data_IF_766160785964
#
_entry.id   IF_766160785964
#
_cell.length_a   1.000
_cell.length_b   1.000
_cell.length_c   1.000
_cell.angle_alpha   90.00
_cell.angle_beta   90.00
_cell.angle_gamma   90.00
#
_symmetry.space_group_name_H-M   'P 1'
#
loop_
_entity.id
_entity.type
_entity.pdbx_description
1 polymer ?
#
# COMPACT_ATOMS: atom_id res chain seq x y z
N UNK A 1 -8.48 -72.25 33.74
CA UNK A 1 -7.57 -73.50 33.75
C UNK A 1 -7.69 -73.76 34.64
N UNK A 2 -6.83 -73.43 36.10
CA UNK A 2 -6.18 -73.97 37.39
C UNK A 2 -8.16 -74.36 38.41
N UNK A 3 -9.17 -73.35 38.02
CA UNK A 3 -10.34 -73.87 38.49
C UNK A 3 -11.07 -74.97 38.57
N UNK A 4 -10.61 -75.44 37.06
CA UNK A 4 -11.17 -76.72 35.97
C UNK A 4 -10.31 -77.56 36.74
N UNK A 5 -8.90 -77.66 36.76
CA UNK A 5 -8.31 -78.55 37.52
C UNK A 5 -8.06 -78.76 38.98
N UNK A 6 -8.46 -78.07 39.35
CA UNK A 6 -8.66 -78.30 41.26
C UNK A 6 -9.98 -78.99 41.44
N UNK A 7 -10.92 -78.19 40.38
CA UNK A 7 -12.28 -79.75 40.46
C UNK A 7 -11.77 -80.91 40.30
N UNK A 8 -11.67 -81.08 38.83
CA UNK A 8 -10.76 -82.43 38.50
C UNK A 8 -10.40 -83.62 39.47
N UNK A 9 -8.96 -82.88 40.25
CA UNK A 9 -8.34 -83.39 41.14
C UNK A 9 -9.53 -83.71 42.24
N UNK A 10 -10.47 -82.66 43.11
CA UNK A 10 -11.46 -82.97 44.13
C UNK A 10 -12.13 -84.44 43.62
N UNK A 11 -12.56 -84.70 42.74
CA UNK A 11 -13.22 -85.51 41.86
C UNK A 11 -12.10 -86.89 42.12
N UNK A 12 -11.04 -86.57 41.62
CA UNK A 12 -10.42 -87.72 41.56
C UNK A 12 -10.14 -88.23 43.67
N UNK A 13 -9.62 -87.76 44.20
CA UNK A 13 -9.58 -87.52 45.75
C UNK A 13 -10.76 -88.57 45.95
N UNK A 14 -12.10 -88.25 45.51
CA UNK A 14 -13.44 -89.02 46.01
C UNK A 14 -13.13 -90.09 45.24
N UNK A 15 -12.81 -90.73 44.55
CA UNK A 15 -12.58 -91.68 43.59
C UNK A 15 -11.99 -93.06 44.39
N UNK A 16 -10.84 -92.42 45.06
CA UNK A 16 -9.43 -93.35 45.30
C UNK A 16 -9.41 -94.18 46.46
N UNK A 17 -10.95 -94.10 47.28
CA UNK A 17 -11.30 -94.80 47.87
C UNK A 17 -10.39 -94.55 49.56
N UNK A 18 -10.46 -95.34 50.43
CA UNK A 18 -10.11 -95.53 51.91
C UNK A 18 -8.56 -95.62 52.15
N UNK A 19 -7.86 -94.49 52.81
CA UNK A 19 -6.39 -94.72 53.52
C UNK A 19 -6.73 -95.45 54.74
N UNK A 20 -5.50 -96.00 55.24
CA UNK A 20 -5.07 -96.63 57.21
C UNK A 20 -5.91 -95.30 58.23
N UNK A 21 -6.79 -95.85 58.69
CA UNK A 21 -7.65 -95.10 59.97
C UNK A 21 -6.67 -94.07 60.69
N UNK A 22 -4.74 -94.51 60.52
CA UNK A 22 -3.59 -93.95 61.15
C UNK A 22 -3.68 -92.61 60.60
N UNK A 23 -3.79 -92.65 59.41
CA UNK A 23 -3.06 -92.10 58.40
C UNK A 23 -3.78 -90.88 57.60
N UNK A 24 -5.57 -90.96 57.62
CA UNK A 24 -6.62 -90.26 57.08
C UNK A 24 -6.68 -88.83 57.42
N UNK A 25 -6.78 -88.69 58.76
CA UNK A 25 -6.62 -87.07 58.92
C UNK A 25 -5.35 -86.34 58.33
N UNK A 26 -3.87 -86.90 58.61
CA UNK A 26 -3.32 -86.14 58.34
C UNK A 26 -3.06 -86.49 56.58
N UNK A 27 -3.41 -87.32 55.76
CA UNK A 27 -3.32 -86.83 54.42
C UNK A 27 -4.81 -85.83 54.01
N UNK A 28 -5.93 -86.20 54.62
CA UNK A 28 -6.84 -84.96 53.99
C UNK A 28 -6.65 -83.44 54.93
N UNK A 29 -5.80 -83.62 55.91
CA UNK A 29 -5.03 -82.39 55.56
C UNK A 29 -4.14 -81.52 55.14
N UNK A 30 -3.50 -82.80 54.65
CA UNK A 30 -2.47 -82.21 53.73
C UNK A 30 -3.37 -81.77 52.74
N UNK A 31 -3.79 -82.51 51.67
CA UNK A 31 -5.09 -81.75 50.65
C UNK A 31 -5.94 -80.77 50.77
N UNK A 32 -6.55 -80.39 52.15
CA UNK A 32 -7.22 -79.42 52.49
C UNK A 32 -6.66 -78.27 52.28
N UNK A 33 -5.46 -78.61 53.24
CA UNK A 33 -4.32 -77.19 53.21
C UNK A 33 -3.96 -77.01 51.83
N UNK A 34 -3.76 -77.49 50.98
CA UNK A 34 -3.08 -77.37 49.89
C UNK A 34 -4.49 -76.84 48.82
N UNK A 35 -5.63 -77.48 48.33
CA UNK A 35 -6.69 -76.95 48.31
C UNK A 35 -6.85 -75.18 48.71
N UNK A 36 -6.82 -74.94 49.71
CA UNK A 36 -7.12 -73.98 50.50
C UNK A 36 -6.04 -72.90 50.22
N UNK A 37 -4.75 -73.22 49.92
CA UNK A 37 -3.83 -72.04 49.18
C UNK A 37 -3.99 -71.96 48.09
N UNK A 38 -4.63 -73.02 46.99
CA UNK A 38 -4.57 -72.70 45.59
C UNK A 38 -6.11 -71.60 45.35
N UNK A 39 -7.17 -72.05 46.09
CA UNK A 39 -8.13 -71.19 46.05
C UNK A 39 -7.52 -69.52 46.64
N UNK A 40 -7.09 -69.49 47.78
CA UNK A 40 -6.29 -68.34 48.39
C UNK A 40 -5.81 -67.71 47.43
N UNK A 41 -4.67 -67.93 46.48
CA UNK A 41 -3.97 -67.12 45.48
C UNK A 41 -5.15 -67.31 44.67
N UNK A 42 -6.17 -68.22 44.16
CA UNK A 42 -6.95 -67.51 42.90
C UNK A 42 -7.59 -66.14 43.24
N UNK A 43 -8.20 -66.36 44.79
CA UNK A 43 -8.88 -64.95 45.26
C UNK A 43 -7.96 -63.90 44.85
N UNK A 44 -7.11 -63.88 45.67
CA UNK A 44 -5.91 -62.73 45.46
C UNK A 44 -5.44 -62.61 44.33
N UNK A 45 -5.03 -63.38 43.15
CA UNK A 45 -5.00 -62.56 42.01
C UNK A 45 -6.24 -62.20 40.81
N UNK A 46 -7.17 -62.69 41.11
CA UNK A 46 -8.94 -62.03 41.07
C UNK A 46 -8.98 -60.59 41.79
N UNK A 47 -8.69 -60.54 42.87
CA UNK A 47 -8.56 -59.09 44.29
C UNK A 47 -7.36 -58.11 43.12
N UNK A 48 -6.62 -58.97 42.85
CA UNK A 48 -5.11 -57.69 42.48
C UNK A 48 -5.39 -57.18 41.12
N UNK A 49 -5.96 -57.91 39.92
CA UNK A 49 -6.73 -57.80 38.88
C UNK A 49 -8.09 -57.30 38.53
N UNK A 50 -8.70 -56.96 39.44
CA UNK A 50 -9.57 -56.14 39.63
C UNK A 50 -9.47 -54.70 40.05
N UNK A 51 -8.47 -55.01 40.67
CA UNK A 51 -7.95 -53.91 41.79
C UNK A 51 -7.09 -52.82 40.45
N UNK A 52 -6.17 -53.99 39.75
CA UNK A 52 -5.58 -52.92 38.96
C UNK A 52 -6.80 -52.86 37.80
N UNK A 53 -7.68 -52.95 37.51
CA UNK A 53 -8.57 -53.23 36.13
C UNK A 53 -9.32 -51.66 36.55
N UNK A 54 -9.50 -51.45 38.16
CA UNK A 54 -9.87 -50.20 38.59
C UNK A 54 -9.29 -48.99 38.64
N UNK A 55 -7.91 -49.68 38.59
CA UNK A 55 -6.45 -48.01 38.52
C UNK A 55 -6.69 -47.72 37.40
N UNK A 56 -6.53 -49.17 36.62
CA UNK A 56 -6.56 -48.17 34.93
C UNK A 56 -7.64 -47.29 34.79
N UNK A 57 -8.61 -47.96 34.89
CA UNK A 57 -10.03 -47.08 34.20
C UNK A 57 -9.87 -46.16 35.13
N UNK A 58 -9.88 -45.66 36.58
CA UNK A 58 -9.67 -43.94 36.88
C UNK A 58 -8.39 -43.71 36.37
N UNK A 59 -7.53 -44.16 35.69
CA UNK A 59 -6.42 -43.35 34.73
C UNK A 59 -6.87 -43.38 33.68
N UNK A 60 -7.61 -44.19 33.14
CA UNK A 60 -8.36 -43.58 31.75
C UNK A 60 -9.46 -42.39 31.65
N UNK A 61 -10.00 -41.97 32.86
CA UNK A 61 -10.87 -41.06 33.21
C UNK A 61 -10.63 -39.86 33.01
N UNK A 62 -9.58 -40.01 34.20
CA UNK A 62 -8.22 -38.64 34.49
C UNK A 62 -8.01 -38.34 33.18
N UNK A 63 -7.08 -39.20 31.58
CA UNK A 63 -7.30 -38.88 30.49
C UNK A 63 -7.98 -38.22 29.99
N UNK A 64 -9.42 -39.06 30.18
CA UNK A 64 -10.52 -37.98 29.26
C UNK A 64 -10.53 -36.53 29.84
N UNK A 65 -10.85 -36.49 31.29
CA UNK A 65 -10.98 -35.30 31.47
C UNK A 65 -10.02 -34.45 31.21
N UNK A 66 -8.51 -34.26 31.23
CA UNK A 66 -7.66 -34.26 30.99
C UNK A 66 -7.96 -33.50 29.51
N UNK A 67 -7.41 -34.12 28.25
CA UNK A 67 -8.88 -34.42 27.45
C UNK A 67 -9.70 -33.08 26.96
N UNK A 68 -10.93 -33.52 28.00
CA UNK A 68 -11.49 -32.35 27.56
C UNK A 68 -11.33 -31.08 27.78
N UNK A 69 -10.45 -31.17 29.08
CA UNK A 69 -10.22 -29.84 30.01
C UNK A 69 -8.92 -29.19 28.33
N UNK A 70 -8.02 -29.85 27.50
CA UNK A 70 -7.58 -29.27 26.97
C UNK A 70 -8.12 -28.91 25.58
N UNK A 71 -9.36 -29.54 25.28
CA UNK A 71 -10.16 -29.03 24.02
C UNK A 71 -11.19 -27.40 24.62
N UNK A 72 -11.28 -27.70 25.70
CA UNK A 72 -11.78 -25.97 26.06
C UNK A 72 -11.19 -25.23 26.13
N UNK A 73 -9.89 -24.95 25.71
CA UNK A 73 -8.80 -23.94 25.19
C UNK A 73 -9.01 -23.76 24.22
N UNK A 74 -9.36 -22.10 23.31
CA UNK A 74 -9.12 -21.76 22.45
C UNK A 74 -7.68 -22.16 21.62
N UNK A 75 -7.55 -22.04 19.98
CA UNK A 75 -6.32 -21.80 20.02
C UNK A 75 -6.32 -20.61 18.48
N UNK A 76 -5.48 -19.28 19.34
CA UNK A 76 -5.71 -18.56 18.20
C UNK A 76 -4.16 -18.49 17.35
N UNK A 77 -3.31 -18.90 17.43
CA UNK A 77 -2.03 -19.46 16.29
C UNK A 77 -1.33 -20.69 16.29
N UNK A 78 -0.57 -20.39 15.27
CA UNK A 78 0.32 -21.92 14.78
C UNK A 78 0.67 -22.55 16.05
N UNK A 79 1.25 -21.63 16.43
CA UNK A 79 2.31 -22.35 17.34
C UNK A 79 1.25 -23.05 18.41
N UNK A 80 0.18 -22.53 19.21
CA UNK A 80 -0.80 -22.96 19.85
C UNK A 80 -1.46 -24.25 19.37
N UNK A 81 -1.42 -24.01 18.11
CA UNK A 81 -1.97 -25.56 17.68
C UNK A 81 -0.99 -26.55 17.79
N UNK A 82 -0.11 -26.30 17.42
CA UNK A 82 1.37 -27.18 17.42
C UNK A 82 1.59 -27.96 18.82
N UNK A 83 1.56 -27.28 19.80
CA UNK A 83 1.45 -27.41 20.79
C UNK A 83 0.46 -28.21 21.78
N UNK A 84 -0.86 -27.42 21.31
CA UNK A 84 -2.22 -29.08 21.45
C UNK A 84 -2.24 -30.07 20.88
N UNK A 85 -1.44 -30.41 19.54
CA UNK A 85 -1.76 -31.39 18.90
C UNK A 85 -0.43 -32.11 19.57
N UNK A 86 0.88 -31.75 20.23
CA UNK A 86 1.59 -32.20 20.91
C UNK A 86 1.07 -33.13 22.29
N UNK A 87 0.46 -31.96 22.88
CA UNK A 87 -0.21 -32.42 24.24
C UNK A 87 -1.26 -33.66 23.49
N UNK A 88 -2.08 -33.61 22.89
CA UNK A 88 -3.27 -34.61 22.30
C UNK A 88 -2.12 -35.79 21.97
N UNK A 89 -1.57 -35.89 21.13
CA UNK A 89 -0.41 -36.82 21.13
C UNK A 89 0.65 -37.85 22.47
N UNK A 90 0.27 -36.77 23.57
CA UNK A 90 1.30 -37.57 24.40
C UNK A 90 0.16 -38.01 25.66
N UNK A 91 -1.07 -37.35 25.62
CA UNK A 91 -2.76 -37.87 26.26
C UNK A 91 -2.80 -39.47 25.40
N UNK A 92 -2.39 -39.89 24.33
CA UNK A 92 -3.05 -40.88 23.36
C UNK A 92 -1.76 -41.94 23.78
N UNK A 93 -0.17 -41.39 23.98
CA UNK A 93 0.59 -42.46 24.02
C UNK A 93 0.57 -42.64 25.55
N UNK A 94 -0.08 -41.93 26.50
CA UNK A 94 -0.22 -42.65 28.02
C UNK A 94 -1.78 -43.33 27.72
N UNK A 95 -2.30 -43.01 26.76
CA UNK A 95 -3.21 -44.35 27.00
C UNK A 95 -3.25 -45.62 26.57
N UNK A 96 -2.36 -45.20 25.29
CA UNK A 96 -1.69 -46.54 25.38
C UNK A 96 -1.19 -47.50 26.08
N UNK A 97 -0.35 -46.94 26.81
CA UNK A 97 0.53 -47.56 28.08
C UNK A 97 -0.72 -48.17 29.36
N UNK A 98 -1.72 -47.86 29.21
CA UNK A 98 -2.48 -47.80 30.25
C UNK A 98 -2.92 -49.24 29.96
N UNK A 99 -3.54 -50.26 30.98
CA UNK A 99 -3.49 -51.37 30.65
C UNK A 99 -5.31 -51.76 30.18
N UNK A 100 -6.01 -52.61 29.91
CA UNK A 100 -7.97 -52.50 29.69
C UNK A 100 -8.25 -52.24 30.84
N UNK A 101 -9.64 -51.43 30.85
CA UNK A 101 -10.01 -51.20 32.21
C UNK A 101 -11.12 -52.84 32.41
N UNK A 102 -12.08 -52.70 33.27
CA UNK A 102 -13.07 -53.66 33.44
C UNK A 102 -14.03 -53.65 32.32
N UNK A 103 -14.38 -54.72 32.28
CA UNK A 103 -15.00 -55.39 30.25
C UNK A 103 -16.04 -54.48 30.20
N UNK A 104 -17.31 -53.76 31.04
CA UNK A 104 -18.60 -53.81 31.08
C UNK A 104 -17.97 -51.99 30.66
N UNK A 105 -16.75 -50.97 31.22
CA UNK A 105 -16.92 -50.00 30.84
C UNK A 105 -15.70 -49.27 29.94
N UNK A 106 -14.78 -50.22 29.52
CA UNK A 106 -13.75 -50.26 28.48
C UNK A 106 -14.23 -49.33 27.35
N UNK A 107 -15.42 -50.15 26.58
CA UNK A 107 -15.87 -49.45 25.19
C UNK A 107 -16.21 -48.07 25.28
N UNK A 108 -17.15 -48.07 26.65
CA UNK A 108 -17.77 -46.84 26.65
C UNK A 108 -16.40 -45.18 26.80
N UNK A 109 -15.60 -46.00 28.06
CA UNK A 109 -14.62 -44.72 28.11
C UNK A 109 -13.73 -44.62 26.89
N UNK A 110 -13.50 -45.74 26.11
CA UNK A 110 -12.74 -45.15 24.84
C UNK A 110 -13.40 -44.27 23.74
N UNK A 111 -14.55 -44.76 23.52
CA UNK A 111 -15.50 -44.04 22.99
C UNK A 111 -15.66 -42.70 23.04
N UNK A 112 -15.51 -42.54 24.77
CA UNK A 112 -15.52 -40.70 25.01
C UNK A 112 -14.45 -39.91 24.97
N UNK A 113 -12.79 -40.72 24.80
CA UNK A 113 -11.60 -40.21 24.79
C UNK A 113 -11.38 -39.96 23.07
N UNK A 114 -12.11 -41.01 22.84
CA UNK A 114 -11.77 -40.94 21.10
C UNK A 114 -12.59 -39.90 20.32
N UNK A 115 -13.85 -39.56 21.11
CA UNK A 115 -14.59 -38.35 20.51
C UNK A 115 -14.16 -36.86 21.17
N UNK A 116 -13.70 -36.99 22.30
CA UNK A 116 -12.96 -35.61 22.04
C UNK A 116 -11.13 -35.39 21.10
N UNK A 117 -11.19 -36.93 21.04
CA UNK A 117 -9.71 -36.47 19.86
C UNK A 117 -10.02 -36.07 18.71
N UNK A 118 -10.94 -36.89 18.44
CA UNK A 118 -11.80 -36.66 16.69
C UNK A 118 -12.19 -35.13 16.48
N UNK A 119 -12.84 -34.26 17.90
CA UNK A 119 -13.30 -33.15 17.58
C UNK A 119 -12.23 -32.09 17.37
N UNK A 120 -11.07 -32.28 18.31
CA UNK A 120 -9.71 -31.50 18.24
C UNK A 120 -9.35 -31.70 16.79
N UNK A 121 -9.32 -32.88 16.09
CA UNK A 121 -8.57 -33.04 14.56
C UNK A 121 -9.70 -32.44 13.93
N UNK A 122 -10.98 -32.70 14.18
CA UNK A 122 -12.00 -31.58 13.22
C UNK A 122 -12.00 -30.12 13.19
N UNK A 123 -12.01 -29.87 14.84
CA UNK A 123 -11.42 -27.92 14.41
C UNK A 123 -10.01 -27.86 13.85
N UNK A 124 -9.25 -28.35 14.51
CA UNK A 124 -7.78 -28.41 13.64
C UNK A 124 -7.81 -28.41 12.07
N UNK A 125 -8.44 -29.19 11.58
CA UNK A 125 -8.40 -29.26 9.79
C UNK A 125 -9.60 -28.04 9.48
N UNK A 126 -10.65 -27.55 9.92
CA UNK A 126 -11.19 -26.66 10.03
C UNK A 126 -10.50 -25.22 9.93
N UNK A 127 -10.03 -25.39 11.06
CA UNK A 127 -9.05 -23.85 11.18
C UNK A 127 -7.90 -23.58 10.05
N UNK A 128 -7.46 -24.61 9.81
CA UNK A 128 -5.96 -24.60 8.44
C UNK A 128 -7.09 -24.71 7.44
N UNK A 129 -7.71 -25.24 7.27
CA UNK A 129 -8.52 -25.29 5.35
C UNK A 129 -8.68 -23.84 5.82
N UNK A 130 -9.93 -23.10 6.50
CA UNK A 130 -9.90 -21.32 6.58
C UNK A 130 -8.87 -20.57 6.17
N UNK A 131 -7.80 -20.66 6.99
CA UNK A 131 -6.65 -19.77 6.87
C UNK A 131 -5.84 -20.43 5.15
N UNK A 132 -6.00 -21.74 4.89
CA UNK A 132 -5.46 -21.93 3.42
C UNK A 132 -6.65 -21.34 2.03
N UNK A 133 -8.26 -21.21 2.78
CA UNK A 133 -8.51 -20.98 1.63
C UNK A 133 -8.56 -19.26 1.44
N UNK A 134 -8.35 -18.77 3.05
CA UNK A 134 -8.03 -16.65 3.05
C UNK A 134 -6.98 -16.85 2.35
N UNK A 135 -5.91 -17.63 2.41
CA UNK A 135 -4.74 -17.62 1.91
C UNK A 135 -4.85 -17.19 0.05
N UNK A 136 -5.47 -18.51 0.00
CA UNK A 136 -6.13 -18.01 -2.14
C UNK A 136 -6.78 -17.39 -2.03
N UNK A 137 -7.41 -16.69 -1.79
CA UNK A 137 -8.42 -15.34 -2.16
C UNK A 137 -7.43 -14.74 -2.12
N UNK A 138 -6.59 -14.30 -1.13
CA UNK A 138 -5.42 -12.50 -0.71
C UNK A 138 -4.70 -12.90 -2.30
N UNK A 139 -4.77 -14.26 -2.83
CA UNK A 139 -3.32 -15.04 -3.87
C UNK A 139 -4.60 -13.69 -5.28
N UNK A 140 -5.35 -14.60 -5.39
CA UNK A 140 -5.99 -14.06 -6.47
C UNK A 140 -6.53 -12.37 -6.62
N UNK A 141 -6.83 -11.87 -5.22
CA UNK A 141 -6.27 -10.50 -5.15
C UNK A 141 -5.34 -9.58 -5.48
N UNK A 142 -4.37 -10.09 -4.97
CA UNK A 142 -3.32 -9.99 -5.57
C UNK A 142 -2.95 -9.81 -6.93
N UNK A 143 -3.15 -11.34 -7.51
CA UNK A 143 -2.98 -11.16 -9.02
C UNK A 143 -3.59 -10.04 -9.37
N UNK A 144 -5.31 -10.17 -9.10
CA UNK A 144 -5.54 -8.67 -9.85
C UNK A 144 -4.75 -7.27 -10.11
N UNK A 145 -4.38 -7.32 -8.97
CA UNK A 145 -3.64 -6.24 -8.81
C UNK A 145 -2.17 -5.77 -9.44
N UNK A 146 -1.63 -7.26 -9.79
CA UNK A 146 -0.66 -7.29 -10.97
C UNK A 146 -0.79 -6.66 -12.44
N UNK A 147 -2.41 -7.46 -12.66
CA UNK A 147 -2.64 -7.25 -13.77
C UNK A 147 -3.11 -5.94 -14.23
N UNK A 148 -3.69 -5.04 -12.95
CA UNK A 148 -3.97 -3.45 -13.15
C UNK A 148 -2.65 -2.98 -13.30
N UNK A 149 -1.38 -3.52 -12.22
CA UNK A 149 -0.58 -2.56 -12.69
C UNK A 149 0.34 -3.09 -13.76
N UNK A 150 0.52 -3.92 -14.50
CA UNK A 150 1.03 -4.36 -15.92
C UNK A 150 0.21 -3.80 -16.83
N UNK A 151 -1.10 -3.17 -16.66
CA UNK A 151 -2.28 -2.49 -17.45
C UNK A 151 -1.18 -1.14 -18.20
N UNK A 152 -1.25 -0.31 -16.41
CA UNK A 152 -0.64 0.93 -16.66
C UNK A 152 0.82 0.97 -16.82
N UNK A 153 1.83 0.34 -16.38
CA UNK A 153 3.32 -0.15 -16.90
C UNK A 153 3.95 0.82 -17.86
N UNK A 154 3.10 0.88 -18.94
CA UNK A 154 3.55 1.46 -20.29
C UNK A 154 2.81 3.10 -20.59
N UNK A 155 1.66 3.02 -19.80
CA UNK A 155 1.12 4.36 -19.90
C UNK A 155 1.88 5.55 -19.80
N UNK A 156 0.94 6.61 -20.76
CA UNK A 156 2.38 7.65 -20.67
C UNK A 156 1.34 9.11 -20.03
N UNK A 157 0.24 8.79 -19.63
CA UNK A 157 -0.68 9.78 -18.64
C UNK A 157 0.52 9.80 -17.29
N UNK A 158 1.29 10.25 -17.01
CA UNK A 158 2.07 10.60 -15.91
C UNK A 158 1.16 10.50 -14.72
N UNK A 159 0.45 11.36 -14.72
CA UNK A 159 -0.54 12.16 -13.51
C UNK A 159 -1.85 10.83 -12.83
N UNK A 160 -2.09 10.11 -14.21
CA UNK A 160 -3.21 9.57 -13.45
C UNK A 160 -3.18 8.49 -13.62
N UNK A 161 -1.77 7.62 -13.97
CA UNK A 161 -1.17 6.23 -13.53
C UNK A 161 -0.39 6.25 -12.57
N UNK A 162 0.00 7.25 -12.07
CA UNK A 162 0.62 7.61 -11.12
C UNK A 162 -0.03 7.42 -9.47
N UNK A 163 -0.81 8.11 -9.83
CA UNK A 163 -2.16 8.09 -8.70
C UNK A 163 -2.44 6.05 -8.35
N UNK A 164 -3.32 5.89 -9.56
CA UNK A 164 -3.75 4.77 -10.11
C UNK A 164 -2.14 3.71 -9.26
N UNK A 165 -1.11 3.42 -9.65
CA UNK A 165 -0.19 2.94 -9.21
C UNK A 165 -0.02 2.89 -7.54
N UNK A 166 -0.19 4.38 -7.03
CA UNK A 166 0.25 4.25 -5.69
C UNK A 166 -0.97 3.60 -4.89
N UNK A 167 -2.43 3.77 -5.28
CA UNK A 167 -3.23 3.10 -4.83
C UNK A 167 -3.66 1.29 -4.73
N UNK A 168 -2.87 0.88 -5.79
CA UNK A 168 -2.79 -0.47 -5.90
C UNK A 168 -1.32 -1.07 -5.39
N UNK A 169 -0.72 0.06 -4.95
CA UNK A 169 0.75 -0.24 -3.64
C UNK A 169 -0.09 -0.29 -2.29
N UNK A 170 -1.07 0.65 -2.22
CA UNK A 170 -1.98 0.83 -0.98
C UNK A 170 -2.73 -0.45 -0.55
N UNK A 171 -3.81 -0.81 -1.47
CA UNK A 171 -4.23 -1.91 -1.55
C UNK A 171 -3.54 -3.39 -1.35
N UNK A 172 -2.64 -3.71 -2.11
CA UNK A 172 -1.60 -4.65 -1.95
C UNK A 172 -1.07 -5.03 -0.19
N UNK A 173 -1.00 -3.64 0.33
CA UNK A 173 -0.47 -3.77 1.66
C UNK A 173 -1.58 -4.35 2.29
N UNK A 174 -2.75 -4.20 2.37
CA UNK A 174 -4.20 -4.45 3.01
C UNK A 174 -4.14 -5.46 2.65
N UNK A 175 -3.94 -6.14 1.60
CA UNK A 175 -4.51 -7.78 1.15
C UNK A 175 -3.16 -8.36 2.24
N UNK A 176 -3.74 -9.08 3.49
CA UNK A 176 -3.05 -10.45 3.90
C UNK A 176 -2.26 -11.41 3.27
N UNK A 177 -1.78 -12.19 4.16
CA UNK A 177 -0.45 -12.95 3.36
C UNK A 177 -1.03 -14.49 2.15
N UNK A 178 -0.38 -14.51 1.28
CA UNK A 178 -0.45 -16.25 0.07
C UNK A 178 0.07 -17.28 0.59
N UNK A 179 -0.61 -17.89 0.07
CA UNK A 179 0.35 -18.98 -0.37
C UNK A 179 2.02 -19.26 -0.13
N UNK A 180 2.97 -19.39 0.61
CA UNK A 180 4.34 -19.26 0.45
C UNK A 180 4.67 -19.54 -0.80
N UNK A 181 5.07 -20.51 -1.24
CA UNK A 181 5.01 -20.72 -2.41
C UNK A 181 4.64 -19.90 -3.96
N UNK A 182 3.70 -18.90 -3.28
CA UNK A 182 3.52 -17.93 -4.54
C UNK A 182 4.02 -16.47 -4.23
N UNK A 183 4.36 -16.19 -2.64
CA UNK A 183 4.73 -14.96 -2.10
C UNK A 183 5.67 -14.24 -2.68
N UNK A 184 6.64 -14.94 -3.17
CA UNK A 184 7.95 -13.79 -3.77
C UNK A 184 7.54 -13.99 -5.20
N UNK A 185 7.39 -14.78 -6.18
CA UNK A 185 7.11 -14.83 -7.26
C UNK A 185 5.83 -13.68 -7.61
N UNK A 186 5.23 -12.94 -6.94
CA UNK A 186 3.55 -12.36 -7.00
C UNK A 186 3.84 -10.92 -6.74
N UNK A 187 5.06 -10.90 -5.89
CA UNK A 187 5.29 -9.67 -5.55
C UNK A 187 6.35 -8.83 -6.24
N UNK A 188 7.26 -9.92 -6.94
CA UNK A 188 8.49 -9.58 -7.96
C UNK A 188 7.49 -9.30 -9.13
N UNK A 189 6.83 -9.53 -9.58
CA UNK A 189 5.52 -9.28 -10.58
C UNK A 189 4.79 -8.07 -10.23
N UNK A 190 4.03 -7.83 -9.33
CA UNK A 190 3.73 -6.63 -9.20
C UNK A 190 4.84 -5.43 -9.28
N UNK A 191 5.69 -6.06 -8.10
CA UNK A 191 6.91 -4.54 -7.98
C UNK A 191 7.48 -4.42 -9.75
N UNK A 192 7.66 -5.26 -10.06
CA UNK A 192 8.23 -5.06 -11.69
C UNK A 192 7.46 -4.25 -12.23
N UNK A 193 5.84 -3.97 -12.71
CA UNK A 193 5.51 -3.35 -12.79
C UNK A 193 5.54 -2.10 -12.54
N UNK A 194 5.71 -1.69 -11.21
CA UNK A 194 5.26 -0.57 -10.91
C UNK A 194 6.64 0.36 -10.86
N UNK A 195 8.04 -0.37 -10.60
CA UNK A 195 9.26 -0.06 -11.12
C UNK A 195 9.81 0.49 -12.17
N UNK A 196 8.78 -0.47 -13.22
CA UNK A 196 9.07 -0.02 -15.00
C UNK A 196 8.39 1.27 -15.14
N UNK A 197 7.16 1.78 -14.49
CA UNK A 197 6.59 2.63 -14.32
C UNK A 197 7.07 3.71 -14.02
N UNK A 198 7.28 4.35 -12.95
CA UNK A 198 8.34 4.98 -12.31
C UNK A 198 9.75 5.56 -12.84
N UNK A 199 10.43 4.38 -13.14
CA UNK A 199 11.80 4.27 -13.93
C UNK A 199 11.46 5.03 -15.53
N UNK A 200 10.77 4.77 -16.24
CA UNK A 200 10.29 5.78 -17.46
C UNK A 200 10.07 6.75 -17.64
N UNK A 201 9.14 7.15 -16.03
CA UNK A 201 8.54 8.63 -15.65
C UNK A 201 9.76 9.31 -15.57
N UNK A 202 10.71 8.68 -14.32
CA UNK A 202 11.75 9.32 -13.86
C UNK A 202 12.26 9.80 -14.86
N UNK A 203 13.45 8.77 -16.26
CA UNK A 203 14.18 8.81 -17.56
C UNK A 203 13.15 10.22 -18.03
N UNK A 204 12.11 10.37 -18.52
CA UNK A 204 11.19 11.37 -18.95
C UNK A 204 11.92 12.29 -18.42
N UNK A 205 11.15 12.61 -17.18
CA UNK A 205 11.55 13.77 -16.60
C UNK A 205 12.59 14.71 -16.43
N UNK A 206 13.73 13.90 -16.13
CA UNK A 206 14.95 13.92 -15.87
C UNK A 206 15.56 14.26 -17.34
N UNK A 207 15.23 14.38 -18.16
CA UNK A 207 16.01 15.01 -19.33
C UNK A 207 15.32 16.17 -19.72
N UNK A 208 14.12 16.42 -19.28
CA UNK A 208 13.41 17.87 -19.47
C UNK A 208 14.14 18.70 -18.29
N UNK A 209 14.68 18.53 -17.07
CA UNK A 209 15.26 18.94 -16.32
C UNK A 209 16.90 19.32 -16.76
N UNK A 210 17.46 18.53 -17.07
CA UNK A 210 18.56 18.74 -17.61
C UNK A 210 19.16 20.10 -18.57
N UNK A 211 17.46 20.17 -19.68
CA UNK A 211 17.56 20.72 -20.92
C UNK A 211 16.93 22.16 -20.27
N UNK A 212 16.37 22.17 -19.02
CA UNK A 212 15.46 23.39 -18.13
C UNK A 212 16.44 23.96 -17.68
N UNK A 213 17.59 23.30 -17.23
CA UNK A 213 18.87 23.84 -15.96
C UNK A 213 19.91 24.30 -16.89
N UNK A 214 19.95 23.52 -18.71
CA UNK A 214 21.03 24.04 -19.83
C UNK A 214 20.38 25.45 -19.95
N UNK A 215 19.28 25.46 -20.35
CA UNK A 215 17.98 26.78 -20.81
C UNK A 215 17.96 27.97 -19.42
N UNK A 216 18.29 27.61 -18.38
CA UNK A 216 18.39 28.60 -17.29
C UNK A 216 20.05 29.17 -17.60
N UNK A 217 21.02 28.84 -17.18
CA UNK A 217 22.68 29.27 -17.95
C UNK A 217 22.15 30.11 -19.08
N UNK A 218 22.00 30.10 -20.42
CA UNK A 218 21.70 30.03 -21.39
C UNK A 218 20.93 31.59 -21.11
N UNK A 219 19.63 31.64 -20.32
CA UNK A 219 19.01 33.03 -20.23
C UNK A 219 20.00 33.65 -19.22
N UNK A 220 20.68 33.58 -18.18
CA UNK A 220 21.64 34.08 -17.08
C UNK A 220 22.37 34.66 -18.34
N UNK A 221 23.00 33.99 -19.21
CA UNK A 221 24.01 34.84 -19.66
C UNK A 221 23.29 35.71 -21.04
N UNK A 222 22.33 35.37 -21.64
CA UNK A 222 21.66 36.29 -22.28
C UNK A 222 21.15 37.56 -22.05
N UNK A 223 21.02 37.65 -20.33
CA UNK A 223 20.78 38.86 -19.74
C UNK A 223 22.30 39.62 -18.92
N UNK A 224 23.01 38.54 -19.00
CA UNK A 224 24.53 39.70 -18.47
C UNK A 224 24.70 40.43 -20.27
N UNK A 225 24.69 39.51 -21.01
CA UNK A 225 25.15 40.49 -22.88
C UNK A 225 24.45 41.21 -22.90
N UNK A 226 23.05 41.24 -22.80
CA UNK A 226 22.15 42.79 -22.50
C UNK A 226 22.52 43.47 -21.85
N UNK A 227 23.11 42.87 -20.60
CA UNK A 227 23.45 44.22 -19.27
C UNK A 227 24.96 44.72 -19.19
N UNK A 228 25.79 44.42 -20.54
CA UNK A 228 27.14 44.64 -20.88
C UNK A 228 27.18 44.95 -22.12
N UNK A 229 26.64 45.03 -22.66
CA UNK A 229 26.15 45.82 -24.59
C UNK A 229 26.82 46.81 -24.44
N UNK A 230 27.87 47.45 -25.11
CA UNK A 230 27.87 48.89 -25.60
C UNK A 230 27.37 49.31 -26.71
N UNK A 231 26.03 50.14 -26.18
CA UNK A 231 25.25 50.78 -27.87
C UNK A 231 25.66 52.00 -28.09
N UNK A 232 26.61 52.27 -29.84
CA UNK A 232 26.83 53.04 -30.65
C UNK A 232 25.52 54.35 -30.18
N UNK A 233 26.32 55.11 -31.69
CA UNK A 233 25.78 56.21 -32.03
C UNK A 233 24.33 56.16 -32.70
N UNK A 234 24.47 54.67 -33.93
CA UNK A 234 23.39 54.76 -34.45
C UNK A 234 22.09 54.03 -33.13
N UNK A 235 21.04 54.66 -33.78
CA UNK A 235 19.99 54.10 -33.27
C UNK A 235 18.96 53.02 -33.83
N UNK A 236 19.06 52.82 -34.67
CA UNK A 236 18.55 52.19 -35.95
C UNK A 236 19.47 50.77 -35.93
N UNK A 237 20.43 50.70 -35.78
CA UNK A 237 21.28 49.27 -35.37
C UNK A 237 21.34 48.75 -33.93
N UNK A 238 21.25 49.82 -32.78
CA UNK A 238 20.96 49.69 -31.23
C UNK A 238 19.72 48.94 -31.50
N UNK A 239 18.16 49.59 -32.27
CA UNK A 239 17.28 48.73 -32.36
C UNK A 239 16.95 46.89 -32.70
N UNK A 240 17.76 47.23 -33.85
CA UNK A 240 18.03 45.47 -34.37
C UNK A 240 19.02 44.82 -33.09
N UNK A 241 19.74 44.85 -32.16
CA UNK A 241 20.28 44.36 -31.68
C UNK A 241 19.68 43.46 -30.39
N UNK A 242 18.73 44.86 -29.88
CA UNK A 242 17.65 44.60 -29.03
C UNK A 242 16.75 43.55 -28.71
N UNK A 243 16.26 43.76 -30.80
CA UNK A 243 15.51 42.74 -31.36
C UNK A 243 16.14 41.39 -31.19
N UNK A 244 17.20 41.11 -31.66
CA UNK A 244 18.02 40.15 -31.48
C UNK A 244 18.28 39.61 -29.79
N UNK A 245 17.97 40.48 -29.24
CA UNK A 245 18.65 39.80 -27.70
C UNK A 245 16.98 39.02 -27.66
N UNK A 246 15.74 39.79 -27.69
CA UNK A 246 14.49 38.90 -27.88
C UNK A 246 14.06 38.02 -28.30
N UNK A 247 14.46 37.39 -29.53
CA UNK A 247 14.35 36.93 -30.11
C UNK A 247 15.47 35.53 -29.93
N UNK A 248 16.32 35.37 -29.39
CA UNK A 248 17.42 34.46 -28.80
C UNK A 248 16.77 34.30 -27.34
N UNK A 249 16.10 35.41 -26.72
CA UNK A 249 15.25 34.40 -25.32
C UNK A 249 14.38 33.71 -25.48
N UNK A 250 13.50 33.69 -26.35
CA UNK A 250 12.41 32.95 -27.17
C UNK A 250 13.04 31.88 -28.11
N UNK A 251 13.87 31.59 -28.05
CA UNK A 251 14.62 30.85 -28.82
C UNK A 251 15.32 29.51 -27.75
N UNK A 252 15.84 30.33 -26.81
CA UNK A 252 16.67 29.46 -25.55
C UNK A 252 15.35 28.46 -25.02
N UNK A 253 14.29 28.82 -25.11
CA UNK A 253 13.09 27.92 -24.87
C UNK A 253 12.90 28.01 -22.87
N UNK A 254 12.34 26.33 -22.14
CA UNK A 254 11.60 26.87 -20.90
C UNK A 254 12.56 26.59 -19.55
N UNK A 255 12.65 27.25 -18.70
CA UNK A 255 13.97 27.31 -17.57
C UNK A 255 12.88 26.67 -16.37
N UNK A 256 13.69 26.20 -15.16
CA UNK A 256 12.52 25.30 -14.46
C UNK A 256 11.61 26.58 -13.74
N UNK A 257 10.82 25.89 -13.62
CA UNK A 257 9.24 26.47 -12.72
C UNK A 257 9.47 27.73 -11.38
N UNK A 258 10.38 27.86 -11.20
CA UNK A 258 10.76 28.51 -9.75
C UNK A 258 11.63 29.64 -9.81
N UNK A 259 12.51 29.65 -11.44
CA UNK A 259 13.39 30.08 -11.92
C UNK A 259 13.14 31.24 -13.04
N UNK A 260 11.69 30.61 -13.39
CA UNK A 260 11.26 31.70 -14.79
C UNK A 260 11.03 33.35 -14.55
N UNK A 261 10.06 33.08 -13.40
CA UNK A 261 9.33 34.84 -12.92
C UNK A 261 10.42 35.53 -12.62
N UNK A 262 11.44 35.04 -11.64
CA UNK A 262 12.48 35.75 -11.70
C UNK A 262 13.62 36.02 -12.89
N UNK A 263 13.52 35.34 -13.93
CA UNK A 263 14.70 35.51 -15.17
C UNK A 263 13.97 36.38 -16.02
N UNK A 264 12.63 36.37 -16.47
CA UNK A 264 11.57 37.06 -16.68
C UNK A 264 11.37 38.63 -16.84
N UNK A 265 11.42 38.82 -14.95
CA UNK A 265 11.84 40.02 -14.93
C UNK A 265 13.63 40.67 -14.80
N UNK A 266 14.29 39.93 -14.15
CA UNK A 266 15.28 40.11 -14.69
C UNK A 266 15.35 41.04 -16.09
N UNK A 267 15.51 39.92 -17.45
CA UNK A 267 15.80 40.23 -18.87
C UNK A 267 14.39 41.51 -18.77
N UNK A 268 13.25 41.59 -18.76
CA UNK A 268 12.48 42.47 -18.57
C UNK A 268 12.88 43.96 -18.34
N UNK A 269 13.77 44.02 -17.07
CA UNK A 269 14.53 45.48 -16.49
C UNK A 269 15.58 45.21 -17.01
N UNK A 270 16.35 44.67 -17.49
CA UNK A 270 17.67 44.57 -18.66
C UNK A 270 17.38 45.43 -19.55
N UNK A 271 16.17 44.97 -20.75
CA UNK A 271 16.12 45.54 -21.72
C UNK A 271 15.74 46.83 -21.48
N UNK A 272 14.48 47.22 -20.80
CA UNK A 272 13.89 48.23 -19.98
C UNK A 272 15.23 49.33 -19.74
N UNK A 273 16.31 49.17 -18.88
CA UNK A 273 16.83 49.75 -18.53
C UNK A 273 17.97 50.42 -19.97
N UNK A 274 18.16 49.93 -21.16
CA UNK A 274 18.75 49.95 -22.20
C UNK A 274 17.67 50.81 -22.91
N UNK A 275 16.49 50.64 -23.06
CA UNK A 275 15.67 51.56 -23.99
C UNK A 275 15.98 52.89 -23.53
N UNK A 276 15.59 53.33 -21.85
CA UNK A 276 15.76 54.68 -21.37
C UNK A 276 17.09 54.82 -21.73
N UNK A 277 18.51 54.42 -21.70
CA UNK A 277 19.28 55.29 -21.60
C UNK A 277 19.24 55.42 -23.41
N UNK A 278 19.07 54.66 -24.01
CA UNK A 278 18.99 54.99 -25.70
C UNK A 278 18.18 56.41 -26.01
N UNK A 279 17.52 56.86 -25.01
CA UNK A 279 16.29 57.34 -25.19
C UNK A 279 14.54 56.95 -26.25
N UNK A 280 14.79 55.74 -25.82
CA UNK A 280 13.62 55.34 -26.90
C UNK A 280 12.79 54.64 -25.97
N UNK A 281 11.41 55.19 -26.20
CA UNK A 281 10.01 54.54 -25.16
C UNK A 281 9.63 53.54 -25.53
N UNK A 282 9.81 52.64 -24.69
CA UNK A 282 9.70 51.36 -24.36
C UNK A 282 8.08 51.03 -25.03
N UNK A 283 7.25 51.68 -24.91
CA UNK A 283 5.64 51.70 -25.78
C UNK A 283 6.13 52.02 -27.15
N UNK A 284 7.20 52.38 -27.86
CA UNK A 284 7.44 52.81 -29.25
C UNK A 284 8.34 51.86 -29.48
N UNK A 285 8.99 50.50 -28.91
CA UNK A 285 9.79 49.64 -29.11
C UNK A 285 8.53 48.54 -29.27
N UNK A 286 7.88 48.08 -27.97
CA UNK A 286 6.97 47.11 -27.87
C UNK A 286 5.70 47.43 -29.27
N UNK A 287 5.14 48.65 -29.72
CA UNK A 287 4.92 49.17 -30.29
C UNK A 287 5.42 49.05 -31.74
N UNK A 288 6.46 48.58 -32.33
CA UNK A 288 7.41 48.96 -33.51
C UNK A 288 8.11 47.27 -33.64
N UNK A 289 7.70 46.49 -32.29
CA UNK A 289 8.00 44.74 -32.46
C UNK A 289 6.45 44.54 -32.62
N UNK A 290 5.71 44.84 -32.47
CA UNK A 290 4.27 44.35 -32.74
C UNK A 290 4.09 44.73 -34.36
N UNK A 291 4.31 46.22 -34.91
CA UNK A 291 4.29 46.49 -36.06
C UNK A 291 4.88 45.41 -36.92
N UNK A 292 5.78 45.05 -36.53
CA UNK A 292 6.66 44.20 -37.41
C UNK A 292 6.63 42.65 -37.54
N UNK A 293 5.69 42.43 -36.45
CA UNK A 293 5.41 40.69 -36.43
C UNK A 293 3.81 41.22 -37.01
N UNK A 294 2.97 41.96 -37.36
CA UNK A 294 1.40 42.18 -37.45
C UNK A 294 1.77 42.08 -39.62
N UNK A 295 2.96 42.79 -40.05
CA UNK A 295 3.50 43.04 -40.95
C UNK A 295 4.61 41.55 -41.85
N UNK A 296 4.66 40.95 -40.92
CA UNK A 296 5.30 39.75 -41.05
C UNK A 296 3.76 38.75 -41.35
N UNK A 297 3.10 38.46 -40.56
CA UNK A 297 2.12 37.41 -40.67
C UNK A 297 1.12 38.54 -41.94
N UNK A 298 1.08 39.72 -41.94
CA UNK A 298 0.27 40.45 -43.49
C UNK A 298 0.48 38.85 -44.92
N UNK A 299 1.57 39.15 -45.11
CA UNK A 299 1.94 38.05 -46.28
C UNK A 299 1.49 36.76 -46.42
N UNK A 300 1.32 35.93 -45.05
CA UNK A 300 0.89 34.86 -45.12
C UNK A 300 -0.56 34.30 -45.12
N UNK A 301 -0.36 32.97 -45.93
CA UNK A 301 -1.86 32.11 -46.01
C UNK A 301 -3.12 32.58 -45.16
N UNK A 302 -2.68 32.06 -43.79
CA UNK A 302 -3.55 32.67 -42.82
C UNK A 302 -3.60 34.05 -41.95
N UNK A 303 -2.75 34.80 -42.42
CA UNK A 303 -2.78 36.10 -42.28
C UNK A 303 -3.50 37.00 -41.59
N UNK A 304 -4.73 36.66 -42.43
CA UNK A 304 -5.94 37.78 -42.66
C UNK A 304 -7.19 37.06 -41.31
N UNK A 305 -6.67 35.93 -40.83
CA UNK A 305 -7.70 35.10 -39.77
C UNK A 305 -6.46 35.66 -38.40
N UNK A 306 -5.63 35.46 -38.57
CA UNK A 306 -4.45 36.17 -37.34
C UNK A 306 -4.80 37.65 -37.00
N UNK A 307 -5.12 38.37 -38.22
CA UNK A 307 -5.07 39.61 -37.79
C UNK A 307 -6.24 39.73 -37.27
N UNK A 308 -7.73 38.80 -37.74
CA UNK A 308 -8.81 39.25 -36.95
C UNK A 308 -8.96 38.80 -35.35
N UNK A 309 -7.89 37.30 -35.20
CA UNK A 309 -7.93 37.05 -33.63
C UNK A 309 -7.23 37.97 -32.66
N UNK A 310 -6.26 38.70 -33.05
CA UNK A 310 -5.34 39.66 -32.78
C UNK A 310 -6.65 40.99 -32.57
N UNK A 311 -6.91 41.11 -33.34
CA UNK A 311 -8.04 42.59 -33.43
C UNK A 311 -9.54 42.29 -31.91
N UNK A 312 -9.92 41.61 -32.25
CA UNK A 312 -10.61 40.55 -31.60
C UNK A 312 -9.98 40.75 -29.99
N UNK A 313 -9.15 39.89 -29.83
CA UNK A 313 -8.18 39.91 -28.50
C UNK A 313 -8.05 41.73 -27.97
N UNK A 314 -7.40 42.34 -28.58
CA UNK A 314 -7.20 43.83 -28.46
C UNK A 314 -8.45 44.94 -28.04
N UNK A 315 -9.17 44.13 -28.63
CA UNK A 315 -10.76 45.31 -28.35
C UNK A 315 -11.51 44.57 -27.02
N UNK A 316 -11.28 43.36 -26.79
CA UNK A 316 -11.86 42.58 -25.66
C UNK A 316 -10.91 43.15 -24.32
N UNK A 317 -9.71 42.70 -24.54
CA UNK A 317 -8.74 43.53 -23.78
C UNK A 317 -8.52 44.71 -23.04
N UNK A 318 -8.89 45.89 -23.85
CA UNK A 318 -9.16 47.18 -23.87
C UNK A 318 -10.99 47.56 -23.29
N UNK A 319 -11.47 46.85 -23.75
CA UNK A 319 -13.30 46.89 -23.12
C UNK A 319 -13.15 46.53 -21.24
N UNK A 320 -12.13 45.18 -21.27
CA UNK A 320 -11.98 44.99 -19.71
C UNK A 320 -10.98 45.77 -18.94
N UNK A 321 -9.97 46.30 -19.62
CA UNK A 321 -9.14 47.71 -18.89
C UNK A 321 -10.00 49.11 -18.29
N UNK A 322 -11.05 48.97 -19.53
CA UNK A 322 -12.12 50.10 -19.70
C UNK A 322 -12.87 49.86 -18.49
N UNK A 323 -13.08 48.63 -17.87
CA UNK A 323 -14.49 48.22 -17.14
C UNK A 323 -13.69 48.52 -15.41
N UNK A 324 -12.20 47.81 -15.44
CA UNK A 324 -11.64 47.63 -14.69
C UNK A 324 -11.05 48.96 -13.93
N UNK A 325 -11.14 49.89 -14.81
CA UNK A 325 -10.30 51.26 -14.59
C UNK A 325 -11.48 51.79 -13.65
N UNK A 326 -12.84 51.72 -14.17
CA UNK A 326 -14.00 52.39 -14.38
C UNK A 326 -14.49 51.88 -12.60
N UNK A 327 -14.32 50.74 -12.50
CA UNK A 327 -14.48 49.85 -11.31
C UNK A 327 -13.89 50.62 -10.35
N UNK A 328 -12.30 50.51 -10.59
CA UNK A 328 -11.39 50.58 -9.34
C UNK A 328 -11.60 52.82 -9.60
N UNK A 329 -11.75 53.41 -10.21
CA UNK A 329 -12.26 55.04 -10.11
C UNK A 329 -13.47 54.94 -8.94
N UNK A 330 -14.50 54.13 -9.68
CA UNK A 330 -15.71 54.30 -8.66
C UNK A 330 -15.48 54.17 -7.08
N UNK A 331 -14.77 52.42 -7.02
CA UNK A 331 -14.46 52.41 -5.55
C UNK A 331 -13.35 53.26 -4.67
N UNK A 332 -12.62 54.30 -4.84
CA UNK A 332 -12.14 55.22 -4.65
C UNK A 332 -12.96 55.83 -4.04
N UNK A 333 -14.07 56.58 -5.21
CA UNK A 333 -15.52 57.44 -4.92
C UNK A 333 -15.42 57.14 -3.48
N UNK A 334 -15.71 56.09 -3.03
CA UNK A 334 -16.67 55.30 -1.82
C UNK A 334 -15.47 55.74 -0.58
N UNK A 335 -14.45 55.38 -0.68
CA UNK A 335 -13.41 55.20 0.29
C UNK A 335 -13.90 56.85 1.56
N UNK A 336 -13.96 56.67 2.45
CA UNK A 336 -13.38 57.50 4.04
C UNK A 336 -12.35 58.25 3.78
N UNK A 337 -12.00 59.34 3.98
CA UNK A 337 -10.84 59.91 4.36
C UNK A 337 -10.67 59.35 5.77
N UNK A 338 -9.82 58.72 5.64
CA UNK A 338 -9.36 57.88 7.20
C UNK A 338 -7.73 57.54 6.95
N UNK A 339 -7.14 57.33 7.94
CA UNK A 339 -5.56 57.21 7.53
C UNK A 339 -5.24 55.80 6.80
N UNK A 340 -6.25 55.03 7.54
CA UNK A 340 -5.83 53.44 6.41
C UNK A 340 -6.50 53.74 5.20
N UNK A 341 -7.34 54.01 4.73
CA UNK A 341 -8.37 54.32 3.66
C UNK A 341 -7.60 54.94 2.94
N UNK A 342 -6.60 56.11 2.83
CA UNK A 342 -5.52 56.70 2.44
C UNK A 342 -5.00 56.05 1.53
N UNK A 343 -4.07 54.98 2.31
CA UNK A 343 -3.41 53.56 1.99
C UNK A 343 -4.20 53.05 0.83
N UNK A 344 -5.26 52.46 1.24
CA UNK A 344 -5.80 51.97 -0.02
C UNK A 344 -6.04 52.73 -1.02
N UNK A 345 -6.66 54.03 -0.72
CA UNK A 345 -6.98 54.88 -2.19
C UNK A 345 -5.31 54.39 -2.69
N UNK A 346 -4.36 55.15 -2.28
CA UNK A 346 -2.89 55.24 -3.08
C UNK A 346 -2.98 53.79 -3.95
N UNK A 347 -3.18 52.71 -3.36
CA UNK A 347 -2.71 51.55 -4.03
C UNK A 347 -3.62 51.61 -5.00
N UNK A 348 -4.87 51.78 -5.00
CA UNK A 348 -5.83 51.77 -5.93
C UNK A 348 -5.41 53.06 -7.23
N UNK A 349 -4.80 54.01 -6.87
CA UNK A 349 -4.34 54.84 -7.80
C UNK A 349 -3.02 54.31 -8.68
N UNK A 350 -2.45 54.06 -8.15
CA UNK A 350 -1.19 52.94 -8.73
C UNK A 350 -1.84 52.02 -9.74
N UNK A 351 -2.39 51.27 -9.42
CA UNK A 351 -3.41 50.22 -10.12
C UNK A 351 -4.35 50.90 -11.34
N UNK A 352 -4.92 51.97 -11.11
CA UNK A 352 -5.21 53.19 -12.44
C UNK A 352 -4.19 53.59 -13.10
N UNK A 353 -3.76 54.22 -12.88
CA UNK A 353 -2.27 54.68 -13.41
C UNK A 353 -2.01 53.13 -14.23
N UNK A 354 -1.53 52.33 -13.67
CA UNK A 354 -1.13 50.95 -14.45
C UNK A 354 -1.42 50.77 -15.56
N UNK A 355 -2.93 50.97 -15.88
CA UNK A 355 -4.20 50.49 -16.81
C UNK A 355 -4.09 51.25 -17.34
N UNK A 356 -4.42 52.42 -17.08
CA UNK A 356 -4.24 53.70 -18.06
C UNK A 356 -3.16 53.31 -18.86
N UNK A 357 -1.81 53.45 -18.30
CA UNK A 357 -0.49 53.44 -19.63
C UNK A 357 -0.77 52.11 -20.44
N UNK A 358 -1.51 50.81 -19.21
CA UNK A 358 -1.65 49.20 -20.53
C UNK A 358 -2.67 49.85 -21.26
N UNK A 359 -3.82 50.05 -21.24
CA UNK A 359 -4.91 50.78 -22.03
C UNK A 359 -4.26 51.38 -23.41
N UNK A 360 -3.60 52.58 -23.23
CA UNK A 360 -3.33 53.80 -24.06
C UNK A 360 -2.24 52.71 -24.53
N UNK A 361 -1.44 51.79 -24.49
CA UNK A 361 -0.44 51.09 -25.04
C UNK A 361 -1.53 49.98 -25.76
N UNK A 362 -2.40 49.55 -25.56
CA UNK A 362 -3.41 48.42 -26.33
C UNK A 362 -4.14 49.42 -27.57
N UNK A 363 -4.74 50.16 -27.07
CA UNK A 363 -5.51 51.54 -28.10
C UNK A 363 -4.53 51.87 -29.67
N UNK A 364 -3.31 51.93 -29.08
CA UNK A 364 -2.07 52.04 -29.73
C UNK A 364 -1.94 50.86 -30.76
N UNK A 365 -1.75 49.48 -30.34
CA UNK A 365 -1.83 48.36 -31.69
C UNK A 365 -3.17 48.25 -32.34
N UNK A 366 -4.15 48.24 -31.25
CA UNK A 366 -5.30 48.69 -32.22
C UNK A 366 -5.32 49.56 -33.48
N UNK A 367 -5.26 50.56 -32.75
CA UNK A 367 -4.89 51.60 -34.44
C UNK A 367 -4.41 51.34 -35.37
N UNK A 368 -2.90 50.43 -35.01
CA UNK A 368 -2.07 50.11 -36.27
C UNK A 368 -2.62 49.35 -36.88
N UNK A 369 -3.89 48.40 -36.57
CA UNK A 369 -4.30 46.99 -36.98
C UNK A 369 -5.53 47.48 -37.86
N UNK A 370 -6.10 48.81 -37.38
CA UNK A 370 -7.23 49.18 -38.00
C UNK A 370 -6.97 50.60 -39.22
N UNK A 371 -5.57 50.88 -39.32
CA UNK A 371 -5.17 51.67 -40.81
C UNK A 371 -4.91 50.72 -41.67
#
# INVERSE_FOLDING_TARGET
KSFRELQRLHEQWKEIGPVPDDKKDEIWERFKSTTDKINQRRRDHYKQLQEEQEANLAAKVALCEKADSLLAKEATSVKAWQERTRQFNDLFKMWKSIGPAPKKQNDEIWERFKTTIDAFYTEKKEHFSKIKDQQINNYNLKLELCLQAEALKDSDDWRKSSRELIDLQKQWKEIGPVPRKHAEKIWQRFRGACDEFFNRKSAHFSGIRIKEAENLKLKEELIASVENHNFGTDRAENLEVLKEYQREWTEIGFVPFKEKDRLQNAFRNAINKRLDQLNISNSEIMLSTFMSRIDNIKGTAEGNRQLQREQTFLQNKINQLREEIMLWENNIGFLADTKNANIVKSDFEKKIEKAKSELSAMEAKLKYLTK
#
